data_IF_867420773357
#
_entry.id   IF_867420773357
#
_cell.length_a   1.000
_cell.length_b   1.000
_cell.length_c   1.000
_cell.angle_alpha   90.00
_cell.angle_beta   90.00
_cell.angle_gamma   90.00
#
_symmetry.space_group_name_H-M   'P 1'
#
loop_
_entity.id
_entity.type
_entity.pdbx_description
1 polymer ?
#
# COMPACT_ATOMS: atom_id res chain seq x y z
N UNK A 1 -8.56 -22.13 18.08
CA UNK A 1 -7.63 -20.87 18.36
C UNK A 1 -6.43 -20.97 19.36
N UNK A 2 -4.90 -21.64 18.49
CA UNK A 2 -3.80 -22.09 19.00
C UNK A 2 -3.48 -20.79 19.70
N UNK A 3 -2.99 -20.95 21.12
CA UNK A 3 -2.25 -20.11 21.71
C UNK A 3 -0.56 -19.72 20.87
N UNK A 4 -0.11 -18.73 20.71
CA UNK A 4 0.87 -18.37 20.12
C UNK A 4 1.93 -19.16 21.13
N UNK A 5 2.91 -20.43 20.63
CA UNK A 5 4.28 -20.32 21.04
C UNK A 5 5.02 -19.18 21.64
N UNK A 6 5.72 -19.28 22.60
CA UNK A 6 6.44 -17.90 23.24
C UNK A 6 7.99 -17.61 22.20
N UNK A 7 8.41 -18.95 21.70
CA UNK A 7 9.72 -18.87 20.97
C UNK A 7 8.32 -18.55 19.61
N UNK A 8 8.02 -18.44 19.30
CA UNK A 8 7.54 -18.25 17.89
C UNK A 8 7.19 -16.83 17.67
N UNK A 9 6.25 -16.21 18.51
CA UNK A 9 6.66 -14.77 19.19
C UNK A 9 8.00 -14.16 18.78
N UNK A 10 8.25 -14.40 19.76
CA UNK A 10 9.98 -13.57 20.20
C UNK A 10 10.85 -13.38 18.64
N UNK A 11 10.34 -14.93 17.62
CA UNK A 11 11.05 -14.56 16.33
C UNK A 11 10.21 -13.84 15.66
N UNK A 12 8.89 -13.43 15.74
CA UNK A 12 8.25 -12.32 14.79
C UNK A 12 8.39 -10.85 15.43
N UNK A 13 8.87 -10.71 16.49
CA UNK A 13 9.18 -9.15 17.13
C UNK A 13 10.55 -9.23 16.91
N UNK A 14 11.56 -10.29 16.91
CA UNK A 14 12.88 -9.79 16.26
C UNK A 14 12.60 -9.02 14.64
N UNK A 15 12.49 -9.72 13.54
CA UNK A 15 12.15 -9.43 12.05
C UNK A 15 11.15 -7.76 12.36
N UNK A 16 10.35 -7.54 13.25
CA UNK A 16 10.07 -6.17 13.01
C UNK A 16 11.18 -5.44 13.22
N UNK A 17 11.84 -5.50 14.43
CA UNK A 17 13.08 -4.95 14.47
C UNK A 17 13.66 -4.81 13.32
N UNK A 18 14.10 -5.96 12.49
CA UNK A 18 14.83 -6.02 11.82
C UNK A 18 14.52 -4.89 10.13
N UNK A 19 12.93 -5.02 10.29
CA UNK A 19 12.58 -4.07 9.35
C UNK A 19 12.19 -2.47 9.78
N UNK A 20 12.40 -1.94 10.50
CA UNK A 20 12.69 -0.65 11.12
C UNK A 20 13.53 -0.55 11.14
N UNK A 21 15.13 -0.98 11.72
CA UNK A 21 16.14 -1.14 10.97
C UNK A 21 16.22 -0.66 9.46
N UNK A 22 15.94 -1.46 8.55
CA UNK A 22 16.16 -1.40 7.17
C UNK A 22 15.87 -0.12 6.58
N UNK A 23 13.90 0.25 7.02
CA UNK A 23 13.18 1.73 6.82
C UNK A 23 14.16 2.84 7.43
N UNK A 24 14.95 2.51 8.42
CA UNK A 24 15.33 3.65 9.27
C UNK A 24 16.92 4.45 8.02
N UNK A 25 17.19 3.21 7.24
CA UNK A 25 18.29 3.74 6.08
C UNK A 25 17.47 4.85 5.43
N UNK A 26 16.42 4.25 4.62
CA UNK A 26 15.58 5.11 3.64
C UNK A 26 15.12 6.47 4.18
N UNK A 27 14.34 6.43 5.56
CA UNK A 27 13.56 7.62 6.19
C UNK A 27 14.40 7.58 7.82
N UNK A 28 14.58 8.97 8.01
CA UNK A 28 15.43 9.22 8.82
C UNK A 28 14.86 10.20 10.29
N UNK A 29 14.34 10.10 11.30
CA UNK A 29 13.59 10.94 12.33
C UNK A 29 11.89 10.65 12.19
N UNK A 30 11.74 9.16 11.77
CA UNK A 30 9.93 8.79 11.37
C UNK A 30 9.71 7.82 12.41
N UNK A 31 10.63 7.29 13.41
CA UNK A 31 10.43 5.96 14.50
C UNK A 31 9.36 5.86 14.76
N UNK A 32 8.16 6.35 15.37
CA UNK A 32 6.88 6.83 15.50
C UNK A 32 5.91 6.77 14.35
N UNK A 33 5.80 7.28 13.53
CA UNK A 33 5.48 7.30 12.38
C UNK A 33 5.29 5.24 11.65
N UNK A 34 6.69 5.23 11.82
CA UNK A 34 7.21 3.64 11.29
C UNK A 34 6.32 2.39 12.13
N UNK A 35 6.55 2.96 13.24
CA UNK A 35 5.64 2.10 14.85
C UNK A 35 4.17 2.13 14.37
N UNK A 36 3.37 3.08 13.99
CA UNK A 36 2.14 3.19 14.05
C UNK A 36 2.06 2.76 12.17
N UNK A 37 2.54 2.78 11.47
CA UNK A 37 2.09 2.12 10.17
C UNK A 37 2.44 0.85 10.45
N UNK A 38 3.29 0.10 10.48
CA UNK A 38 3.37 -1.38 11.02
C UNK A 38 2.28 -2.00 12.07
N UNK A 39 1.69 -1.24 13.36
CA UNK A 39 0.66 -1.44 13.68
C UNK A 39 -0.87 -1.58 13.22
N UNK A 40 -0.78 -0.30 12.39
CA UNK A 40 -2.19 -0.03 10.80
C UNK A 40 -1.97 -1.29 9.77
N UNK A 41 -0.92 -1.80 9.48
CA UNK A 41 -0.38 -2.70 8.44
C UNK A 41 -0.72 -4.40 8.91
N UNK A 42 -0.38 -4.36 10.19
CA UNK A 42 -0.33 -5.73 10.83
C UNK A 42 -2.07 -6.04 11.11
N UNK A 43 -2.62 -5.10 11.86
CA UNK A 43 -4.20 -5.35 12.15
C UNK A 43 -4.70 -4.79 11.44
N UNK A 44 -4.44 -5.29 9.46
CA UNK A 44 -5.69 -4.80 8.44
C UNK A 44 -6.22 -2.98 8.29
N UNK A 45 -5.36 -2.09 9.18
CA UNK A 45 -6.43 -1.05 8.90
C UNK A 45 -5.97 -0.18 7.93
N UNK A 46 -6.24 1.00 8.30
CA UNK A 46 -5.95 1.58 7.29
C UNK A 46 -5.20 3.18 8.02
N UNK A 47 -4.07 3.39 6.85
CA UNK A 47 -3.31 5.03 8.19
C UNK A 47 -3.21 6.18 7.12
N UNK A 48 -4.26 7.08 8.11
CA UNK A 48 -3.65 8.52 7.63
C UNK A 48 -2.24 9.26 8.23
N UNK A 49 -1.75 9.87 6.59
CA UNK A 49 -0.29 10.54 7.00
C UNK A 49 -0.37 12.05 6.69
N UNK A 50 -0.25 12.65 7.70
CA UNK A 50 -0.70 14.20 7.58
C UNK A 50 0.47 14.88 8.23
N UNK A 51 1.09 16.05 7.13
CA UNK A 51 2.02 16.66 7.79
C UNK A 51 2.67 17.36 6.42
N UNK A 52 3.66 18.61 6.38
CA UNK A 52 3.91 19.45 5.52
C UNK A 52 4.31 18.61 4.07
N UNK A 53 4.29 19.23 2.98
CA UNK A 53 5.00 18.22 1.38
C UNK A 53 6.37 18.26 1.57
N UNK A 54 7.15 17.49 0.96
CA UNK A 54 8.13 16.96 1.29
C UNK A 54 8.85 16.54 2.37
N UNK A 55 8.29 15.77 3.61
CA UNK A 55 8.51 14.91 4.51
C UNK A 55 8.76 13.67 4.20
N UNK A 56 9.10 13.56 2.87
CA UNK A 56 9.21 11.86 2.54
C UNK A 56 8.02 10.77 2.94
N UNK A 57 6.88 11.52 2.60
CA UNK A 57 5.16 10.48 2.99
C UNK A 57 5.61 9.48 1.97
N UNK A 58 5.54 9.89 1.01
CA UNK A 58 6.08 8.94 -0.47
C UNK A 58 6.94 7.76 0.01
N UNK A 59 7.96 8.79 0.25
CA UNK A 59 9.01 7.83 0.03
C UNK A 59 9.03 6.49 1.28
N UNK A 60 8.62 6.39 2.22
CA UNK A 60 7.80 6.34 3.42
C UNK A 60 7.14 4.61 3.20
N UNK A 61 6.12 5.09 2.71
CA UNK A 61 5.78 4.05 2.25
C UNK A 61 5.53 3.19 1.18
N UNK A 62 6.44 4.16 -0.10
CA UNK A 62 7.24 3.19 -1.10
C UNK A 62 8.51 2.18 -0.34
N UNK A 63 9.23 2.68 0.74
CA UNK A 63 10.20 1.86 1.21
C UNK A 63 9.37 0.58 2.32
N UNK A 64 8.50 0.88 2.85
CA UNK A 64 7.76 -0.08 3.80
C UNK A 64 7.38 -0.59 2.46
N UNK A 65 6.56 -0.77 1.38
CA UNK A 65 6.20 -1.90 0.20
C UNK A 65 7.67 -2.49 0.08
N UNK A 66 8.43 -1.81 -0.35
CA UNK A 66 9.58 -2.59 -1.24
C UNK A 66 10.32 -3.59 -0.11
N UNK A 67 10.15 -3.08 1.79
CA UNK A 67 10.99 -3.92 2.48
C UNK A 67 10.05 -5.30 3.13
N UNK A 68 8.85 -5.14 2.42
CA UNK A 68 7.87 -6.08 3.04
C UNK A 68 7.63 -6.79 1.17
N UNK A 69 8.30 -6.63 0.32
CA UNK A 69 7.53 -7.54 -0.96
C UNK A 69 6.56 -7.18 -1.38
N UNK A 70 5.64 -6.05 -0.75
CA UNK A 70 4.27 -5.45 -1.38
C UNK A 70 4.62 -4.92 -2.38
N UNK A 71 3.27 -4.73 -3.51
CA UNK A 71 2.62 -3.96 -4.63
C UNK A 71 2.42 -2.57 -4.20
N UNK A 72 3.33 -2.03 -4.49
CA UNK A 72 3.07 -0.27 -4.38
C UNK A 72 2.01 0.47 -5.17
N UNK A 73 1.21 1.39 -4.98
CA UNK A 73 0.59 1.78 -6.08
C UNK A 73 0.12 3.42 -5.32
N UNK A 74 0.09 4.20 -6.05
CA UNK A 74 0.00 5.31 -5.62
C UNK A 74 -1.27 5.89 -6.67
N UNK A 75 -2.14 6.75 -5.79
CA UNK A 75 -3.38 7.16 -6.78
C UNK A 75 -2.87 8.55 -6.16
N UNK A 76 -3.31 9.99 -7.31
CA UNK A 76 -3.35 11.14 -6.91
C UNK A 76 -4.83 11.93 -6.81
N UNK A 77 -5.03 12.28 -6.14
CA UNK A 77 -6.70 12.98 -6.25
C UNK A 77 -6.20 14.17 -7.00
N UNK A 78 -6.91 14.38 -7.69
CA UNK A 78 -7.49 15.78 -8.71
C UNK A 78 -8.93 15.48 -8.48
N UNK A 79 -9.33 17.13 -8.73
CA UNK A 79 -10.89 17.28 -8.61
C UNK A 79 -11.52 16.33 -9.87
N UNK A 80 -11.02 16.34 -10.83
CA UNK A 80 -11.25 15.20 -12.01
C UNK A 80 -11.34 13.70 -11.73
N UNK A 81 -10.84 13.40 -10.72
CA UNK A 81 -10.30 12.35 -10.84
C UNK A 81 -12.39 11.01 -10.47
N UNK A 82 -12.34 10.37 -11.18
CA UNK A 82 -13.33 9.25 -11.47
C UNK A 82 -13.60 7.92 -10.83
N UNK A 83 -14.54 7.74 -10.22
CA UNK A 83 -14.53 6.08 -9.41
C UNK A 83 -14.15 5.38 -10.42
N UNK A 84 -14.46 5.37 -11.85
CA UNK A 84 -13.89 4.14 -12.81
C UNK A 84 -12.38 4.67 -13.04
N UNK A 85 -11.75 5.09 -12.51
CA UNK A 85 -10.11 5.42 -12.90
C UNK A 85 -9.60 4.79 -11.66
N UNK A 86 -10.14 4.04 -10.98
CA UNK A 86 -9.60 3.32 -9.55
C UNK A 86 -9.99 1.93 -10.08
N UNK A 87 -11.55 1.82 -9.61
CA UNK A 87 -12.34 0.84 -9.88
C UNK A 87 -11.80 -0.02 -11.32
N UNK A 88 -11.94 0.81 -12.26
CA UNK A 88 -12.22 0.23 -13.13
C UNK A 88 -13.48 0.33 -14.15
N UNK A 89 -13.78 0.37 -15.60
CA UNK A 89 -14.60 0.93 -16.72
C UNK A 89 -15.64 -0.42 -17.32
N UNK A 90 -16.92 -0.62 -17.85
CA UNK A 90 -16.67 -1.54 -19.22
C UNK A 90 -16.77 -0.55 -19.87
N UNK A 91 -16.22 -1.09 -21.21
CA UNK A 91 -16.07 -0.37 -22.39
C UNK A 91 -16.88 -1.19 -23.57
N UNK A 92 -17.85 -0.78 -24.05
CA UNK A 92 -18.74 -1.14 -25.66
C UNK A 92 -17.37 -0.89 -26.14
N UNK A 93 -17.15 -2.46 -26.73
CA UNK A 93 -15.77 -2.01 -28.25
C UNK A 93 -17.44 -2.86 -29.46
N UNK A 94 -16.97 -2.13 -30.65
CA UNK A 94 -18.08 -3.11 -31.99
C UNK A 94 -16.56 -3.29 -32.30
N UNK A 95 -16.62 -4.81 -32.67
CA UNK A 95 -16.13 -5.32 -34.27
C UNK A 95 -16.15 -4.65 -35.36
N UNK A 96 -15.00 -3.96 -36.31
CA UNK A 96 -15.20 -3.66 -37.27
C UNK A 96 -15.60 -4.50 -38.67
N UNK A 97 -15.47 -5.81 -37.94
CA UNK A 97 -15.32 -6.77 -39.33
C UNK A 97 -17.41 -6.87 -39.36
N UNK A 98 -18.06 -7.09 -37.86
CA UNK A 98 -19.37 -7.83 -37.80
C UNK A 98 -20.57 -6.94 -37.51
N UNK A 99 -19.76 -5.54 -36.67
CA UNK A 99 -20.39 -4.50 -36.27
C UNK A 99 -21.82 -5.33 -34.79
N UNK A 100 -21.07 -6.13 -34.11
CA UNK A 100 -21.28 -7.07 -33.15
C UNK A 100 -20.59 -6.13 -31.72
N UNK A 101 -21.57 -5.88 -30.77
CA UNK A 101 -21.14 -4.76 -30.09
C UNK A 101 -20.92 -5.78 -28.37
N UNK A 102 -19.90 -5.82 -27.72
CA UNK A 102 -19.95 -6.34 -26.23
C UNK A 102 -19.29 -5.53 -25.45
N UNK A 103 -18.90 -5.78 -24.14
CA UNK A 103 -18.78 -5.13 -23.15
C UNK A 103 -17.54 -5.70 -22.88
N UNK A 104 -16.84 -4.87 -22.43
CA UNK A 104 -15.20 -5.40 -22.18
C UNK A 104 -14.20 -4.64 -20.86
N UNK A 105 -14.49 -5.16 -19.84
CA UNK A 105 -13.70 -4.48 -18.70
C UNK A 105 -12.40 -3.90 -19.03
N UNK A 106 -11.77 -2.76 -18.59
CA UNK A 106 -10.63 -2.31 -18.78
C UNK A 106 -10.35 -1.10 -17.18
N UNK A 107 -9.11 -1.87 -16.74
CA UNK A 107 -8.48 -1.59 -15.44
C UNK A 107 -7.35 -0.96 -15.83
#
# INVERSE_FOLDING_TARGET
MTSPNDDTLTRQLSQLGALRAALAQAVVGQDAVVEQLLIGLLAGGHCLLEGAPGLGKTLLVRSLGQALELQFRRVQFTPDLMPSDILGTELLEEDHGTGHRHFRFQQ
#
